data_IF_494546287167
#
_entry.id   IF_494546287167
#
_cell.length_a   1.000
_cell.length_b   1.000
_cell.length_c   1.000
_cell.angle_alpha   90.00
_cell.angle_beta   90.00
_cell.angle_gamma   90.00
#
_symmetry.space_group_name_H-M   'P 1'
#
loop_
_entity.id
_entity.type
_entity.pdbx_description
1 polymer ?
#
# COMPACT_ATOMS: atom_id res chain seq x y z
N UNK A 1 26.31 -1.98 12.46
CA UNK A 1 25.66 -2.30 13.40
C UNK A 1 25.77 -3.73 13.54
N UNK A 2 25.09 -4.42 14.37
CA UNK A 2 24.89 -6.20 14.04
C UNK A 2 24.92 -7.05 12.65
N UNK A 3 25.59 -7.57 12.83
CA UNK A 3 25.88 -8.61 11.26
C UNK A 3 25.21 -10.09 12.20
N UNK A 4 23.52 -10.51 10.86
CA UNK A 4 22.99 -11.72 11.78
C UNK A 4 22.70 -12.53 10.61
N UNK A 5 23.02 -13.56 10.51
CA UNK A 5 23.09 -14.69 9.34
C UNK A 5 22.90 -16.11 9.63
N UNK A 6 21.98 -16.67 9.11
CA UNK A 6 21.32 -17.59 9.22
C UNK A 6 20.53 -18.43 10.43
N UNK A 7 20.52 -17.26 10.93
CA UNK A 7 20.04 -17.57 12.31
C UNK A 7 18.31 -17.77 12.75
N UNK A 8 18.31 -19.37 13.49
CA UNK A 8 16.40 -19.25 13.34
C UNK A 8 16.64 -19.02 15.05
N UNK A 9 15.15 -18.16 15.34
CA UNK A 9 15.08 -17.93 16.13
C UNK A 9 13.33 -17.94 16.32
N UNK A 10 13.15 -18.83 17.06
CA UNK A 10 11.54 -19.66 17.48
C UNK A 10 11.61 -19.98 18.95
N UNK A 11 11.10 -18.64 19.66
CA UNK A 11 10.55 -18.41 20.92
C UNK A 11 9.67 -17.46 21.60
N UNK A 12 8.67 -17.77 22.54
CA UNK A 12 7.58 -16.65 22.94
C UNK A 12 8.59 -15.67 23.74
N UNK A 13 9.37 -14.97 22.93
CA UNK A 13 9.66 -14.04 23.47
C UNK A 13 9.09 -12.73 23.25
N UNK A 14 9.12 -12.00 24.20
CA UNK A 14 8.17 -10.59 24.18
C UNK A 14 9.02 -9.96 22.41
N UNK A 15 10.35 -9.65 22.43
CA UNK A 15 10.40 -9.33 21.29
C UNK A 15 12.49 -10.28 20.94
N UNK A 16 11.81 -10.82 19.42
CA UNK A 16 13.41 -11.66 19.71
C UNK A 16 14.47 -10.77 19.47
N UNK A 17 14.46 -9.69 18.40
CA UNK A 17 15.56 -8.58 18.25
C UNK A 17 14.83 -6.97 18.89
N UNK A 18 15.91 -6.50 19.11
CA UNK A 18 15.90 -5.20 19.72
C UNK A 18 17.30 -4.24 19.22
N UNK A 19 17.34 -3.71 18.25
CA UNK A 19 17.96 -2.75 18.47
C UNK A 19 17.35 -1.15 18.77
N UNK A 20 18.16 -0.56 20.09
CA UNK A 20 18.07 0.87 20.32
C UNK A 20 18.52 1.75 19.74
N UNK A 21 18.27 2.86 19.62
CA UNK A 21 18.69 4.40 19.28
C UNK A 21 17.84 5.50 19.97
N UNK A 22 18.03 6.75 19.52
CA UNK A 22 17.32 7.73 19.93
C UNK A 22 15.60 7.85 19.18
N UNK A 23 14.91 7.78 19.91
CA UNK A 23 13.11 8.12 19.60
C UNK A 23 12.90 9.77 20.05
N UNK A 24 12.49 10.19 18.81
CA UNK A 24 11.98 11.49 18.49
C UNK A 24 11.02 11.65 19.52
N UNK A 25 11.17 12.80 20.21
CA UNK A 25 9.88 13.16 21.50
C UNK A 25 9.04 14.34 20.62
N UNK A 26 9.93 14.83 19.16
CA UNK A 26 8.66 15.84 18.50
C UNK A 26 9.14 15.81 16.96
N UNK A 27 9.21 16.90 16.12
CA UNK A 27 9.70 17.17 15.21
C UNK A 27 10.68 17.22 14.87
N UNK A 28 11.81 16.42 14.70
CA UNK A 28 13.35 16.89 14.59
C UNK A 28 13.78 16.83 13.35
N UNK A 29 14.59 16.62 13.20
CA UNK A 29 15.83 16.84 11.91
C UNK A 29 16.12 15.51 11.23
N UNK A 30 16.25 14.77 10.62
CA UNK A 30 16.78 13.64 10.02
C UNK A 30 17.93 13.18 10.56
N UNK A 31 18.81 14.20 10.72
CA UNK A 31 20.40 14.21 11.20
C UNK A 31 20.35 13.59 12.70
N UNK A 32 19.39 13.92 13.46
CA UNK A 32 19.43 13.36 15.10
C UNK A 32 19.12 12.24 15.49
N UNK A 33 18.30 11.53 14.52
CA UNK A 33 17.52 10.04 14.93
C UNK A 33 18.44 8.75 13.89
N UNK A 34 18.00 7.63 14.55
CA UNK A 34 18.57 6.70 13.46
C UNK A 34 20.44 6.49 13.89
N UNK A 35 21.47 7.46 13.99
CA UNK A 35 22.75 7.66 13.94
C UNK A 35 23.48 6.33 14.94
N UNK A 36 22.89 5.87 16.34
CA UNK A 36 23.05 5.05 16.99
C UNK A 36 23.86 3.85 16.94
N UNK A 37 22.87 3.48 15.80
CA UNK A 37 23.19 1.75 15.22
C UNK A 37 23.13 1.80 14.05
N UNK A 38 24.63 2.03 13.11
CA UNK A 38 24.46 2.25 11.43
C UNK A 38 24.47 0.93 11.02
N UNK A 39 23.90 0.98 10.02
CA UNK A 39 24.47 -0.94 8.65
C UNK A 39 23.98 -2.08 9.18
N UNK A 40 23.43 -2.08 10.01
CA UNK A 40 22.70 -3.56 10.76
C UNK A 40 22.55 -4.38 9.23
N UNK A 41 22.76 -5.53 9.37
CA UNK A 41 22.16 -6.86 8.42
C UNK A 41 21.56 -8.06 9.06
N UNK A 42 20.75 -8.36 8.49
CA UNK A 42 19.66 -9.54 9.27
C UNK A 42 19.50 -10.11 7.36
N UNK A 43 19.84 -11.42 7.14
CA UNK A 43 20.40 -12.26 6.06
C UNK A 43 19.76 -13.58 6.26
N UNK A 44 19.17 -14.25 5.71
CA UNK A 44 18.81 -15.63 5.30
C UNK A 44 18.24 -16.22 6.81
N UNK A 45 17.24 -15.47 7.94
CA UNK A 45 17.11 -15.63 9.56
C UNK A 45 15.74 -15.98 9.55
N UNK A 46 14.75 -16.97 10.18
CA UNK A 46 13.95 -16.74 10.39
C UNK A 46 13.54 -16.20 11.65
N UNK A 47 12.40 -15.64 12.05
CA UNK A 47 12.24 -14.94 13.40
C UNK A 47 10.73 -15.50 13.70
N UNK A 48 10.30 -15.91 14.41
CA UNK A 48 8.98 -17.15 14.95
C UNK A 48 8.56 -16.83 16.15
N UNK A 49 7.14 -17.03 16.12
CA UNK A 49 6.21 -17.27 17.72
C UNK A 49 6.59 -16.12 18.78
N UNK A 50 6.66 -14.78 18.46
CA UNK A 50 6.86 -13.81 19.47
C UNK A 50 5.80 -13.83 20.25
N UNK A 51 5.69 -13.03 21.26
CA UNK A 51 4.71 -12.53 22.02
C UNK A 51 4.40 -10.92 21.85
N UNK A 52 5.03 -10.60 21.09
CA UNK A 52 4.96 -8.68 20.70
C UNK A 52 5.49 -9.05 18.87
N UNK A 53 6.22 -8.04 19.17
CA UNK A 53 6.75 -8.33 17.85
C UNK A 53 8.02 -9.23 17.90
N UNK A 54 8.52 -9.38 16.16
CA UNK A 54 9.73 -10.05 15.87
C UNK A 54 11.29 -9.17 15.78
N UNK A 55 10.80 -8.22 15.48
CA UNK A 55 12.17 -7.21 15.49
C UNK A 55 11.72 -5.77 15.62
N UNK A 56 12.23 -4.85 16.82
CA UNK A 56 12.08 -3.83 17.24
C UNK A 56 13.49 -2.79 16.72
N UNK A 57 13.30 -2.06 15.43
CA UNK A 57 14.55 -1.43 15.23
C UNK A 57 15.10 -0.33 15.32
N UNK A 58 16.03 0.29 15.37
CA UNK A 58 15.94 2.04 15.10
C UNK A 58 17.24 1.59 14.71
N UNK A 59 17.90 2.59 13.95
CA UNK A 59 19.35 2.72 12.61
C UNK A 59 19.12 2.85 11.36
N UNK A 60 19.82 3.55 10.87
CA UNK A 60 20.07 3.76 9.36
C UNK A 60 21.02 2.72 8.38
N UNK A 61 20.54 2.88 7.73
CA UNK A 61 21.25 1.62 6.50
C UNK A 61 21.12 -0.11 7.23
N UNK A 62 20.12 -0.40 8.07
CA UNK A 62 19.37 -1.39 7.70
C UNK A 62 19.16 -2.23 6.67
N UNK A 63 19.32 -3.61 6.53
CA UNK A 63 19.05 -4.50 5.30
C UNK A 63 18.74 -5.68 5.63
N UNK A 64 17.08 -5.80 5.54
CA UNK A 64 16.63 -7.77 6.07
C UNK A 64 16.29 -8.08 4.82
N UNK A 65 17.02 -9.11 4.41
CA UNK A 65 16.71 -9.69 3.41
C UNK A 65 16.84 -11.33 3.37
N UNK A 66 15.80 -11.67 2.33
CA UNK A 66 15.85 -13.24 2.26
C UNK A 66 15.61 -14.02 3.68
N UNK A 67 14.80 -13.15 4.42
CA UNK A 67 13.86 -13.76 6.00
C UNK A 67 13.07 -14.01 6.13
N UNK A 68 12.46 -15.17 6.93
CA UNK A 68 10.94 -15.47 7.37
C UNK A 68 10.54 -14.56 8.65
N UNK A 69 9.66 -14.06 8.77
CA UNK A 69 9.09 -13.57 10.04
C UNK A 69 7.69 -13.72 9.89
N UNK A 70 7.31 -14.74 11.13
CA UNK A 70 6.12 -15.34 11.20
C UNK A 70 5.47 -15.66 12.39
N UNK A 71 4.55 -15.53 13.03
CA UNK A 71 3.81 -16.21 14.00
C UNK A 71 4.14 -15.39 15.04
N UNK A 72 3.82 -13.93 14.77
CA UNK A 72 3.79 -12.86 15.74
C UNK A 72 2.81 -12.37 16.50
N UNK A 73 2.27 -11.69 17.82
CA UNK A 73 0.97 -11.56 18.49
C UNK A 73 0.48 -10.09 17.83
N UNK A 74 1.60 -9.23 17.48
CA UNK A 74 1.38 -7.99 16.97
C UNK A 74 2.25 -7.90 15.38
N UNK A 75 2.79 -6.98 15.47
CA UNK A 75 4.12 -6.25 14.06
C UNK A 75 4.46 -8.11 14.13
N UNK A 76 5.09 -7.88 12.75
CA UNK A 76 6.70 -8.70 12.49
C UNK A 76 7.51 -7.81 12.73
N UNK A 77 7.51 -7.03 11.86
CA UNK A 77 8.87 -5.92 12.02
C UNK A 77 8.52 -4.35 12.29
N UNK A 78 9.03 -4.18 13.40
CA UNK A 78 8.33 -2.97 13.64
C UNK A 78 9.90 -1.52 13.87
N UNK A 79 10.16 -1.24 12.60
CA UNK A 79 11.25 -0.03 12.14
C UNK A 79 10.83 1.71 12.45
N UNK A 80 11.90 2.38 13.70
CA UNK A 80 11.15 3.66 13.94
C UNK A 80 12.53 4.78 13.65
N UNK A 81 12.12 5.42 13.05
CA UNK A 81 13.32 6.68 13.25
C UNK A 81 14.52 6.53 12.36
N UNK A 82 14.18 5.73 11.39
CA UNK A 82 15.98 5.17 11.08
C UNK A 82 15.65 5.87 8.99
N UNK A 83 16.18 5.84 8.50
CA UNK A 83 17.11 6.04 7.27
C UNK A 83 17.74 5.29 6.27
N UNK A 84 17.55 5.07 4.89
CA UNK A 84 17.93 3.87 4.19
C UNK A 84 17.91 2.85 4.58
N UNK A 85 16.24 2.22 4.86
CA UNK A 85 16.21 0.72 4.71
C UNK A 85 16.03 -0.07 3.56
N UNK A 86 16.71 -1.25 3.46
CA UNK A 86 15.91 -2.47 2.14
C UNK A 86 15.30 -3.04 2.97
N UNK A 87 14.37 -3.28 2.81
CA UNK A 87 13.67 -4.84 3.10
C UNK A 87 13.01 -5.54 1.81
N UNK A 88 14.07 -6.87 1.80
CA UNK A 88 14.24 -7.47 -0.08
C UNK A 88 13.79 -9.00 0.54
N UNK A 89 13.44 -9.46 -0.47
CA UNK A 89 13.02 -10.57 -0.89
C UNK A 89 12.62 -11.77 0.95
N UNK A 90 11.82 -10.92 1.61
CA UNK A 90 11.51 -11.66 2.24
C UNK A 90 9.91 -12.20 2.55
N UNK A 91 9.64 -13.07 3.47
CA UNK A 91 8.27 -13.89 3.50
C UNK A 91 7.99 -13.82 4.71
N UNK A 92 6.97 -12.53 4.71
CA UNK A 92 6.26 -12.08 5.89
C UNK A 92 4.83 -12.60 6.24
N UNK A 93 4.45 -13.61 6.83
CA UNK A 93 3.08 -14.29 7.54
C UNK A 93 2.81 -14.45 8.27
N UNK A 94 1.44 -14.36 9.20
CA UNK A 94 0.52 -14.93 10.20
C UNK A 94 1.20 -13.46 11.65
N UNK A 95 1.35 -12.17 10.78
CA UNK A 95 0.99 -11.38 12.03
C UNK A 95 -0.20 -11.27 12.79
N UNK A 96 -0.64 -10.90 13.85
CA UNK A 96 -1.54 -10.91 14.84
C UNK A 96 -1.96 -12.46 14.95
N UNK A 97 -1.36 -13.03 15.32
CA UNK A 97 -2.65 -14.60 15.53
C UNK A 97 -3.07 -14.12 16.69
N UNK A 98 -2.93 -13.55 17.27
CA UNK A 98 -4.16 -13.45 18.64
C UNK A 98 -5.04 -12.72 18.65
N UNK A 99 -5.32 -11.81 16.72
CA UNK A 99 -6.61 -11.36 17.25
C UNK A 99 -6.35 -9.81 18.08
N UNK A 100 -5.31 -9.61 18.47
CA UNK A 100 -5.41 -8.24 19.63
C UNK A 100 -5.88 -7.39 19.08
N UNK A 101 -6.42 -6.87 19.53
CA UNK A 101 -7.31 -5.60 19.02
C UNK A 101 -6.83 -4.10 19.94
N UNK A 102 -6.91 -3.15 19.25
CA UNK A 102 -6.40 -1.57 19.56
C UNK A 102 -5.08 -1.22 19.70
N UNK A 103 -4.28 -2.48 19.22
CA UNK A 103 -2.87 -2.22 18.65
C UNK A 103 -2.88 -2.55 16.84
N UNK A 104 -2.99 -1.40 16.35
CA UNK A 104 -2.52 -1.69 15.09
C UNK A 104 -2.15 -2.34 14.16
N UNK A 105 -2.19 -3.74 13.86
CA UNK A 105 -0.83 -4.80 13.77
C UNK A 105 -0.36 -4.38 12.02
N UNK A 106 0.51 -4.47 11.62
CA UNK A 106 1.09 -5.22 10.76
C UNK A 106 2.36 -5.74 10.48
N UNK A 107 2.64 -6.77 9.25
CA UNK A 107 3.88 -7.61 8.73
C UNK A 107 5.15 -6.97 9.08
N UNK A 108 4.68 -5.54 8.57
CA UNK A 108 5.73 -4.35 8.48
C UNK A 108 5.24 -3.35 8.87
N UNK A 109 5.32 -2.39 10.58
CA UNK A 109 5.25 -1.24 10.69
C UNK A 109 6.78 -0.20 10.07
N UNK A 110 6.46 0.44 9.40
CA UNK A 110 7.66 1.74 9.39
C UNK A 110 7.41 2.75 9.82
N UNK A 111 7.86 3.50 11.25
CA UNK A 111 6.82 4.46 11.98
C UNK A 111 7.78 5.59 12.63
N UNK A 112 7.22 6.67 12.89
CA UNK A 112 7.83 7.84 12.86
C UNK A 112 9.45 8.38 12.13
N UNK A 113 8.89 9.28 11.75
CA UNK A 113 10.36 10.43 11.00
C UNK A 113 11.32 9.21 10.05
N UNK A 114 10.91 8.42 9.47
CA UNK A 114 11.59 7.57 9.03
C UNK A 114 11.92 7.88 7.71
N UNK A 115 13.06 7.66 6.78
CA UNK A 115 13.68 8.69 5.42
C UNK A 115 13.78 7.28 4.21
N UNK A 116 13.50 7.14 3.17
CA UNK A 116 13.73 6.51 1.84
C UNK A 116 14.09 4.66 2.69
N UNK A 117 12.68 4.16 3.04
CA UNK A 117 12.59 2.93 2.89
C UNK A 117 12.19 2.05 1.90
N UNK A 118 13.09 1.22 1.34
CA UNK A 118 12.89 0.09 0.38
C UNK A 118 11.91 -0.83 1.03
N UNK A 119 10.87 -1.06 0.57
CA UNK A 119 10.32 -2.52 0.27
C UNK A 119 10.28 -3.04 -1.11
N UNK A 120 11.38 -4.45 -1.52
CA UNK A 120 11.39 -4.84 -2.54
C UNK A 120 11.15 -6.39 -3.04
N UNK A 121 10.49 -6.82 -3.47
CA UNK A 121 10.41 -8.24 -3.89
C UNK A 121 10.13 -8.89 -2.66
N UNK A 122 9.42 -8.85 -2.01
CA UNK A 122 8.65 -9.00 -0.51
C UNK A 122 7.52 -10.03 -1.08
N UNK A 123 6.84 -11.39 -0.22
CA UNK A 123 6.05 -11.72 -0.15
C UNK A 123 5.56 -11.76 1.44
N UNK A 124 3.90 -11.28 1.50
CA UNK A 124 3.34 -10.79 2.77
C UNK A 124 1.52 -11.54 2.15
N UNK A 125 1.51 -12.36 3.29
CA UNK A 125 0.54 -13.02 3.15
C UNK A 125 -0.11 -13.78 4.19
N UNK A 126 -1.37 -13.97 4.41
CA UNK A 126 -2.11 -14.80 5.73
C UNK A 126 -2.40 -13.41 6.54
N UNK A 127 -2.41 -11.96 6.34
CA UNK A 127 -2.98 -11.61 7.40
C UNK A 127 -4.22 -11.27 7.41
N UNK A 128 -5.32 -11.95 8.18
CA UNK A 128 -6.40 -11.47 8.30
C UNK A 128 -6.88 -10.60 9.26
N UNK A 129 -6.43 -10.21 9.87
CA UNK A 129 -6.51 -9.25 11.13
C UNK A 129 -4.93 -8.23 11.68
N UNK A 130 -4.24 -8.10 10.21
CA UNK A 130 -3.03 -7.18 10.71
C UNK A 130 -3.45 -6.59 9.37
N UNK A 131 -2.34 -5.66 9.06
CA UNK A 131 -2.38 -4.56 8.06
C UNK A 131 -1.26 -5.27 7.49
N UNK A 132 -0.77 -5.47 5.85
CA UNK A 132 0.85 -6.02 5.15
C UNK A 132 1.36 -4.88 5.05
N UNK A 133 2.44 -4.27 5.05
CA UNK A 133 3.25 -3.40 5.27
C UNK A 133 2.68 -1.77 5.56
N UNK A 134 3.22 -0.92 6.59
CA UNK A 134 2.62 0.09 6.76
C UNK A 134 3.88 1.14 7.04
N UNK A 135 3.91 2.60 6.51
CA UNK A 135 4.50 3.47 6.10
C UNK A 135 3.67 4.50 7.26
N UNK A 136 3.73 3.67 8.85
CA UNK A 136 2.71 5.31 9.44
C UNK A 136 3.31 5.90 10.09
N UNK A 137 3.25 7.45 9.72
CA UNK A 137 3.39 8.88 10.48
C UNK A 137 4.84 9.16 10.14
N UNK A 138 4.90 10.13 9.09
CA UNK A 138 6.47 10.98 9.10
C UNK A 138 7.27 10.14 7.83
N UNK A 139 6.96 9.10 7.22
CA UNK A 139 7.71 8.48 6.24
C UNK A 139 7.85 9.84 5.12
N UNK A 140 9.09 9.33 4.72
CA UNK A 140 9.29 10.22 3.55
C UNK A 140 10.14 9.62 2.72
N UNK A 141 9.97 9.61 1.47
CA UNK A 141 10.25 9.09 -0.32
C UNK A 141 10.19 7.51 0.01
N UNK A 142 9.26 6.84 0.45
CA UNK A 142 9.57 5.32 0.59
C UNK A 142 9.17 5.01 -0.77
N UNK A 143 10.13 3.56 -1.21
CA UNK A 143 10.11 2.68 -1.93
C UNK A 143 9.11 1.61 -2.04
N UNK A 144 7.85 1.06 -2.60
CA UNK A 144 7.62 -0.46 -1.87
C UNK A 144 7.04 -0.53 -3.99
N UNK A 145 7.65 -1.34 -4.33
CA UNK A 145 8.23 -2.77 -5.19
C UNK A 145 8.35 -3.84 -5.47
N UNK A 146 7.65 -4.64 -6.90
CA UNK A 146 7.63 -5.76 -6.88
C UNK A 146 7.18 -6.80 -5.85
N UNK A 147 6.61 -6.25 -4.62
CA UNK A 147 5.89 -7.54 -3.80
C UNK A 147 4.70 -7.78 -4.47
N UNK A 148 4.46 -9.26 -3.90
CA UNK A 148 3.47 -10.03 -3.73
C UNK A 148 2.73 -9.55 -2.29
N UNK A 149 1.46 -9.33 -2.54
CA UNK A 149 0.66 -9.12 -0.72
C UNK A 149 -0.78 -9.55 -1.19
N UNK A 150 -0.85 -10.87 -0.11
CA UNK A 150 -2.23 -11.36 -0.57
C UNK A 150 -3.00 -11.94 0.75
N UNK A 151 -4.54 -11.89 0.85
CA UNK A 151 -5.06 -12.55 1.83
C UNK A 151 -4.59 -11.63 3.36
N UNK A 152 -4.63 -10.16 2.67
CA UNK A 152 -4.99 -8.62 4.06
C UNK A 152 -6.15 -8.76 3.92
N UNK A 153 -6.39 -8.85 5.38
CA UNK A 153 -8.23 -8.44 5.70
C UNK A 153 -9.07 -9.40 5.08
N UNK A 154 -10.28 -9.15 5.09
CA UNK A 154 -11.56 -9.57 4.45
C UNK A 154 -11.83 -8.92 3.23
N UNK A 155 -12.19 -9.81 2.03
CA UNK A 155 -13.11 -9.31 0.84
C UNK A 155 -14.35 -9.07 1.04
N UNK A 156 -15.09 -10.00 1.76
CA UNK A 156 -16.34 -10.60 1.65
C UNK A 156 -17.65 -9.66 2.66
N UNK A 157 -16.53 -8.64 3.80
CA UNK A 157 -17.65 -7.59 4.00
C UNK A 157 -18.04 -6.25 3.60
N UNK A 158 -18.83 -5.91 3.96
CA UNK A 158 -19.01 -4.47 3.26
C UNK A 158 -18.43 -3.58 3.91
N UNK A 159 -18.28 -2.50 2.88
CA UNK A 159 -16.99 -1.35 3.16
C UNK A 159 -17.63 -0.44 4.14
N UNK A 160 -17.41 0.81 4.28
CA UNK A 160 -17.91 1.68 4.96
C UNK A 160 -17.62 2.71 3.91
N UNK A 161 -18.08 3.69 3.62
CA UNK A 161 -18.24 4.51 2.92
C UNK A 161 -18.18 5.69 3.02
N UNK A 162 -17.94 5.24 4.89
CA UNK A 162 -18.04 7.51 5.33
C UNK A 162 -16.62 7.29 6.15
N UNK A 163 -15.80 6.29 5.95
CA UNK A 163 -14.61 6.08 6.48
C UNK A 163 -14.08 4.57 5.78
N UNK A 164 -12.56 5.59 4.89
CA UNK A 164 -11.22 3.92 5.25
C UNK A 164 -11.12 3.56 5.90
N UNK A 165 -10.92 3.76 7.27
CA UNK A 165 -10.44 3.10 7.88
C UNK A 165 -11.53 3.20 9.18
N UNK A 166 -11.14 1.93 10.47
CA UNK A 166 -10.54 0.75 10.25
C UNK A 166 -10.68 -0.32 9.06
N UNK A 167 -9.56 -0.95 8.41
CA UNK A 167 -9.47 -1.60 7.36
C UNK A 167 -8.23 -2.23 7.51
N UNK A 168 -7.79 -3.46 6.78
CA UNK A 168 -6.99 -4.48 6.28
C UNK A 168 -6.65 -3.76 5.17
N UNK A 169 -5.03 -3.28 5.16
CA UNK A 169 -4.85 -2.66 4.01
C UNK A 169 -3.06 -3.36 3.57
N UNK A 170 -2.71 -3.68 2.06
CA UNK A 170 -1.70 -4.39 2.06
C UNK A 170 -0.44 -3.64 1.94
N UNK A 171 -0.56 -2.59 1.17
CA UNK A 171 0.75 -1.06 1.25
C UNK A 171 -0.16 0.04 1.89
N UNK A 172 0.03 0.45 2.88
CA UNK A 172 -0.60 1.47 3.72
C UNK A 172 0.22 2.62 3.74
N UNK A 173 0.76 3.90 3.34
CA UNK A 173 1.10 5.04 3.70
C UNK A 173 0.00 5.94 4.18
N UNK A 174 0.53 6.08 5.13
CA UNK A 174 -0.38 7.21 6.25
C UNK A 174 0.52 8.37 6.86
N UNK A 175 0.07 9.59 6.47
CA UNK A 175 0.75 10.99 7.25
C UNK A 175 2.16 10.78 7.04
N UNK A 176 2.03 10.63 5.56
CA UNK A 176 3.83 10.77 4.85
C UNK A 176 3.78 11.45 3.38
N UNK A 177 5.12 11.75 3.25
CA UNK A 177 4.95 12.52 2.13
C UNK A 177 6.16 11.94 0.94
N UNK A 178 5.67 11.08 -0.49
CA UNK A 178 6.43 11.01 -1.24
C UNK A 178 6.66 9.88 -1.28
N UNK A 179 6.23 8.45 -2.39
CA UNK A 179 6.63 6.95 -2.28
C UNK A 179 6.24 6.80 -3.62
N UNK A 180 6.76 5.76 -4.16
CA UNK A 180 6.67 4.98 -5.19
C UNK A 180 6.04 3.53 -4.54
N UNK A 181 4.61 3.51 -5.35
CA UNK A 181 4.08 2.27 -5.40
C UNK A 181 4.14 1.51 -6.83
N UNK A 182 5.14 0.76 -7.56
CA UNK A 182 5.01 0.00 -8.63
C UNK A 182 5.48 -1.20 -8.80
N UNK A 183 4.51 -1.90 -10.04
CA UNK A 183 5.34 -3.14 -10.01
C UNK A 183 4.72 -4.22 -8.74
N UNK A 184 4.07 -3.93 -7.83
CA UNK A 184 3.27 -5.07 -6.85
C UNK A 184 2.04 -5.71 -7.64
N UNK A 185 1.79 -6.47 -6.96
CA UNK A 185 0.22 -8.04 -6.89
C UNK A 185 0.04 -7.77 -5.42
N UNK A 186 -1.29 -7.35 -5.46
CA UNK A 186 -2.13 -7.29 -4.59
C UNK A 186 -3.54 -8.13 -5.00
N UNK A 187 -3.63 -10.02 -4.03
CA UNK A 187 -4.35 -10.62 -4.59
C UNK A 187 -5.00 -10.73 -2.99
N UNK A 188 -6.48 -10.87 -3.38
CA UNK A 188 -7.73 -10.78 -2.29
C UNK A 188 -7.40 -9.98 -0.87
N UNK A 189 -7.01 -8.52 -1.07
CA UNK A 189 -7.03 -8.05 -0.06
C UNK A 189 -8.05 -7.36 0.16
N UNK A 190 -8.56 -6.71 1.46
CA UNK A 190 -9.62 -5.81 1.51
C UNK A 190 -9.81 -4.71 1.05
N UNK A 191 -7.93 -3.76 1.41
CA UNK A 191 -7.49 -2.84 0.71
C UNK A 191 -6.07 -3.01 -0.02
N UNK A 192 -5.97 -3.40 -1.06
CA UNK A 192 -4.48 -3.40 -1.41
C UNK A 192 -3.50 -2.48 -1.41
N UNK A 193 -4.62 -1.12 -1.49
CA UNK A 193 -3.60 0.20 -1.72
C UNK A 193 -4.42 0.89 -0.32
N UNK A 194 -4.09 1.36 0.57
CA UNK A 194 -4.90 2.88 1.40
C UNK A 194 -3.53 3.87 1.15
N UNK A 195 -3.97 4.94 0.57
CA UNK A 195 -2.51 6.51 0.88
C UNK A 195 -4.03 7.00 1.91
N UNK A 196 -3.39 7.23 3.14
CA UNK A 196 -4.56 8.01 4.26
C UNK A 196 -3.50 9.42 4.13
N UNK A 197 -4.28 10.60 3.79
CA UNK A 197 -3.85 11.83 4.82
C UNK A 197 -2.03 11.74 4.35
N UNK A 198 -1.90 11.97 3.49
CA UNK A 198 -0.77 11.75 2.26
C UNK A 198 -0.14 12.42 1.74
N UNK A 199 0.71 12.62 0.91
CA UNK A 199 0.87 13.66 -0.84
C UNK A 199 2.05 13.27 -1.32
N UNK A 200 1.91 13.41 -2.87
CA UNK A 200 3.31 12.67 -3.94
C UNK A 200 2.91 11.33 -3.87
N UNK A 201 2.32 10.41 -3.76
CA UNK A 201 2.75 9.02 -4.11
C UNK A 201 2.09 8.69 -5.54
N UNK A 202 3.30 7.92 -6.35
CA UNK A 202 3.01 7.50 -7.23
C UNK A 202 3.39 6.03 -7.65
N UNK A 203 2.02 5.87 -7.96
CA UNK A 203 1.45 4.66 -7.88
C UNK A 203 1.06 4.16 -9.55
N UNK A 204 2.03 3.27 -10.16
CA UNK A 204 2.45 2.69 -11.02
C UNK A 204 2.12 1.01 -11.14
N UNK A 205 1.80 0.87 -12.82
CA UNK A 205 2.18 -0.74 -12.84
C UNK A 205 1.55 -1.82 -12.15
N UNK A 206 0.64 -1.84 -11.02
CA UNK A 206 0.41 -2.66 -10.16
C UNK A 206 -0.98 -3.48 -10.57
N UNK A 207 -0.80 -4.68 -9.68
CA UNK A 207 -2.04 -5.46 -10.15
C UNK A 207 -2.70 -5.47 -9.32
N UNK A 208 -4.15 -5.21 -9.54
CA UNK A 208 -4.97 -5.54 -8.22
C UNK A 208 -6.28 -7.02 -8.82
N UNK A 209 -5.93 -7.89 -8.02
CA UNK A 209 -6.95 -8.69 -8.63
C UNK A 209 -7.71 -9.23 -7.17
N UNK A 210 -9.56 -8.69 -7.20
CA UNK A 210 -10.42 -8.93 -5.99
C UNK A 210 -9.64 -8.23 -5.25
N UNK A 211 -9.03 -6.83 -4.69
CA UNK A 211 -8.38 -6.04 -4.17
C UNK A 211 -9.28 -4.77 -4.74
N UNK A 212 -9.49 -3.82 -3.47
CA UNK A 212 -9.55 -2.69 -3.58
C UNK A 212 -8.40 -1.34 -3.67
N UNK A 213 -7.89 -0.08 -4.40
CA UNK A 213 -7.29 0.65 -4.44
C UNK A 213 -8.21 1.79 -3.46
N UNK A 214 -7.36 2.47 -2.62
CA UNK A 214 -7.80 3.55 -1.64
C UNK A 214 -6.77 4.52 -1.63
N UNK A 215 -7.30 5.50 -1.70
CA UNK A 215 -7.01 7.13 -1.53
C UNK A 215 -7.76 7.92 -0.92
N UNK A 216 -7.35 8.54 0.19
CA UNK A 216 -8.08 9.44 1.88
C UNK A 216 -7.27 10.43 2.24
N UNK A 217 -8.39 11.25 2.20
CA UNK A 217 -7.70 12.44 3.74
C UNK A 217 -8.98 12.58 4.27
N UNK A 218 -9.22 12.93 5.60
CA UNK A 218 -9.47 13.76 6.54
C UNK A 218 -9.17 14.93 7.11
N UNK A 219 -9.84 15.40 8.14
CA UNK A 219 -9.63 16.33 8.60
C UNK A 219 -8.11 15.99 10.23
N UNK A 220 -7.69 15.07 10.08
CA UNK A 220 -6.84 14.73 11.34
C UNK A 220 -5.42 15.38 10.90
N UNK A 221 -4.98 16.20 12.30
CA UNK A 221 -3.58 17.09 12.28
C UNK A 221 -3.56 17.35 13.25
N UNK A 222 -1.91 17.97 13.56
CA UNK A 222 -0.83 18.08 14.84
C UNK A 222 -2.20 18.88 16.36
N UNK A 223 -3.13 19.62 15.25
CA UNK A 223 -3.90 20.18 16.71
C UNK A 223 -4.91 19.32 17.04
N UNK A 224 -4.72 19.26 18.40
CA UNK A 224 -5.88 18.11 19.12
C UNK A 224 -6.05 16.67 19.06
N UNK A 225 -5.24 16.18 18.21
CA UNK A 225 -4.54 14.79 17.61
C UNK A 225 -4.52 14.14 19.07
N UNK A 226 -4.92 12.82 19.13
CA UNK A 226 -4.97 12.14 20.17
C UNK A 226 -3.27 11.20 20.61
N UNK A 227 -2.48 11.07 19.23
CA UNK A 227 -0.95 11.03 19.24
C UNK A 227 -0.20 12.28 18.98
N UNK A 228 -0.48 13.85 19.67
CA UNK A 228 0.10 14.62 19.66
C UNK A 228 0.61 15.23 18.65
N UNK A 229 2.02 15.20 18.33
CA UNK A 229 2.95 15.84 17.31
C UNK A 229 2.80 15.38 16.21
N UNK A 230 2.27 14.20 16.44
CA UNK A 230 3.16 12.93 15.23
C UNK A 230 2.30 13.09 13.88
N UNK A 231 1.41 13.56 13.59
CA UNK A 231 0.80 14.06 12.48
C UNK A 231 1.37 15.58 11.66
N UNK A 232 2.13 16.18 12.43
CA UNK A 232 2.99 17.32 11.55
C UNK A 232 4.03 17.00 11.04
N UNK A 233 4.49 15.60 10.86
CA UNK A 233 5.40 15.17 10.21
C UNK A 233 5.12 15.00 9.04
N UNK A 234 3.81 14.53 8.61
CA UNK A 234 3.18 14.60 7.24
C UNK A 234 2.96 15.70 6.82
N UNK A 235 2.03 15.62 5.35
CA UNK A 235 1.59 16.99 4.91
C UNK A 235 0.56 17.31 5.70
N UNK A 236 0.27 18.92 5.77
CA UNK A 236 -1.16 19.30 6.22
C UNK A 236 -1.91 19.27 5.55
N UNK A 237 -3.38 19.36 6.15
CA UNK A 237 -4.83 18.61 5.61
C UNK A 237 -4.78 18.91 4.17
N UNK A 238 -4.59 20.78 3.64
CA UNK A 238 -4.92 20.69 2.42
C UNK A 238 -3.75 20.70 1.47
N UNK A 239 -2.38 20.12 2.03
CA UNK A 239 -1.35 19.37 1.31
C UNK A 239 -1.19 18.22 0.72
N UNK A 240 -2.64 17.51 1.00
CA UNK A 240 -2.87 15.74 0.70
C UNK A 240 -3.26 16.13 -0.79
N UNK A 241 -2.11 16.14 -1.58
CA UNK A 241 -2.27 16.08 -3.03
C UNK A 241 -1.21 15.58 -4.00
N UNK A 242 -1.29 15.24 -5.17
CA UNK A 242 -0.15 15.44 -5.70
C UNK A 242 0.07 13.59 -6.48
N UNK A 243 -0.63 13.19 -6.24
CA UNK A 243 -1.06 11.56 -6.23
C UNK A 243 -1.15 11.30 -7.75
N UNK A 244 -0.53 9.81 -8.04
CA UNK A 244 -0.27 9.61 -9.63
C UNK A 244 -0.90 8.33 -9.51
N UNK A 245 -1.39 7.75 -9.75
CA UNK A 245 -2.51 6.37 -10.48
C UNK A 245 -2.35 6.05 -12.11
N UNK A 246 -1.10 5.65 -12.46
CA UNK A 246 -1.41 5.42 -14.00
C UNK A 246 -0.63 3.73 -14.21
N UNK A 247 -1.47 3.55 -15.28
CA UNK A 247 -0.61 1.72 -15.97
C UNK A 247 -1.32 0.47 -14.87
N UNK A 248 -2.35 1.09 -13.86
CA UNK A 248 -2.63 -0.28 -13.26
C UNK A 248 -3.63 -0.54 -13.26
N UNK A 249 -3.77 -2.16 -13.42
CA UNK A 249 -4.73 -3.15 -13.32
C UNK A 249 -5.19 -3.46 -12.41
N UNK A 250 -7.01 -3.32 -12.74
CA UNK A 250 -8.08 -3.83 -11.06
C UNK A 250 -8.79 -4.88 -11.51
N UNK A 251 -9.03 -5.71 -11.01
CA UNK A 251 -9.68 -6.77 -11.33
C UNK A 251 -10.31 -7.61 -10.69
N UNK A 252 -11.54 -8.08 -10.83
CA UNK A 252 -12.61 -8.52 -10.04
C UNK A 252 -13.52 -10.06 -10.83
N UNK A 253 -13.51 -10.92 -9.97
CA UNK A 253 -13.79 -12.48 -10.36
C UNK A 253 -15.63 -11.91 -10.04
N UNK A 254 -16.16 -12.56 -10.16
CA UNK A 254 -17.81 -13.02 -10.04
C UNK A 254 -18.15 -12.66 -8.70
N UNK A 255 -17.45 -13.08 -7.58
CA UNK A 255 -17.76 -13.15 -6.78
C UNK A 255 -17.02 -11.87 -5.81
N UNK A 256 -16.13 -10.69 -6.21
CA UNK A 256 -15.68 -9.58 -5.80
C UNK A 256 -16.75 -8.86 -5.96
N UNK A 257 -17.64 -8.16 -4.72
CA UNK A 257 -18.59 -7.29 -4.93
C UNK A 257 -18.43 -5.42 -4.67
N UNK A 258 -17.29 -5.40 -4.23
CA UNK A 258 -16.47 -4.49 -3.94
C UNK A 258 -16.25 -3.31 -5.23
N UNK A 259 -16.61 -1.90 -4.69
CA UNK A 259 -14.96 -1.20 -6.19
C UNK A 259 -14.28 -1.39 -6.43
N UNK A 260 -13.49 -0.83 -7.44
CA UNK A 260 -12.15 -1.37 -7.28
C UNK A 260 -11.45 0.01 -7.17
N UNK A 261 -11.56 0.91 -7.46
CA UNK A 261 -11.23 2.25 -6.78
C UNK A 261 -12.08 2.96 -5.71
N UNK A 262 -11.86 3.94 -4.84
CA UNK A 262 -12.03 4.79 -3.70
C UNK A 262 -11.16 5.43 -3.33
N UNK A 263 -11.43 6.78 -4.01
CA UNK A 263 -10.98 8.17 -4.00
C UNK A 263 -12.18 8.59 -2.58
N UNK A 264 -11.54 8.93 -1.78
CA UNK A 264 -12.33 9.18 -0.37
C UNK A 264 -12.02 10.66 0.47
N UNK A 265 -12.72 11.32 0.96
CA UNK A 265 -12.60 12.67 1.29
C UNK A 265 -13.86 12.49 2.67
N UNK A 266 -13.41 13.24 3.85
CA UNK A 266 -14.08 13.13 4.98
C UNK A 266 -14.93 14.42 4.52
N UNK A 267 -16.62 14.00 4.55
CA UNK A 267 -17.52 14.99 4.20
C UNK A 267 -17.15 16.62 5.14
N UNK A 268 -16.35 16.41 6.45
CA UNK A 268 -16.37 17.53 7.02
C UNK A 268 -15.47 18.80 6.37
N UNK A 269 -14.52 18.13 5.44
CA UNK A 269 -13.57 19.03 4.61
C UNK A 269 -14.19 19.02 3.23
N UNK A 270 -15.68 18.87 2.73
CA UNK A 270 -16.10 19.05 1.03
C UNK A 270 -16.16 20.43 0.78
N UNK A 271 -16.73 21.31 1.93
CA UNK A 271 -16.54 22.34 1.79
C UNK A 271 -15.96 23.50 1.98
N UNK A 272 -14.48 22.67 2.34
CA UNK A 272 -13.34 23.69 2.76
C UNK A 272 -12.14 23.64 1.60
N UNK A 273 -11.91 22.21 1.40
CA UNK A 273 -10.83 21.62 0.42
C UNK A 273 -11.56 20.28 -1.04
N UNK A 274 -11.68 21.39 -1.97
CA UNK A 274 -12.47 21.52 -3.26
C UNK A 274 -11.69 20.15 -4.29
N UNK A 275 -10.23 20.57 -4.03
CA UNK A 275 -9.07 19.85 -4.96
C UNK A 275 -9.35 18.84 -5.05
N UNK A 276 -8.33 18.23 -6.21
CA UNK A 276 -8.58 16.71 -6.52
C UNK A 276 -6.96 16.51 -6.12
N UNK A 277 -7.07 14.88 -5.37
CA UNK A 277 -5.69 14.65 -4.47
C UNK A 277 -5.17 14.28 -5.42
N UNK A 278 -5.27 13.82 -7.01
CA UNK A 278 -4.44 13.73 -8.08
C UNK A 278 -3.56 14.63 -8.94
N UNK A 279 -2.56 14.57 -8.94
CA UNK A 279 -1.74 15.03 -10.21
C UNK A 279 -2.42 14.57 -11.70
N UNK A 280 -2.41 13.43 -11.37
CA UNK A 280 -2.61 12.36 -12.78
C UNK A 280 -3.02 11.29 -12.37
N UNK A 281 -4.06 10.59 -13.20
CA UNK A 281 -5.06 9.56 -13.20
C UNK A 281 -5.54 8.71 -14.18
N UNK A 282 -4.53 8.03 -15.04
CA UNK A 282 -5.05 7.55 -16.55
C UNK A 282 -4.69 6.57 -17.12
N UNK A 283 -4.97 5.64 -18.34
CA UNK A 283 -4.39 4.75 -18.60
C UNK A 283 -4.53 3.61 -17.54
N UNK A 284 -5.51 3.43 -16.78
CA UNK A 284 -5.96 2.22 -16.03
C UNK A 284 -6.64 1.04 -16.63
N UNK A 285 -6.68 0.36 -16.35
CA UNK A 285 -7.38 -1.14 -16.94
C UNK A 285 -8.43 -1.65 -15.72
N UNK A 286 -9.27 -1.84 -16.25
CA UNK A 286 -10.73 -2.72 -14.79
C UNK A 286 -11.14 -3.33 -15.62
N UNK A 287 -11.00 -5.15 -14.99
CA UNK A 287 -11.82 -6.01 -15.73
C UNK A 287 -12.73 -6.78 -14.71
N UNK A 288 -14.17 -7.11 -14.81
CA UNK A 288 -15.11 -7.43 -14.29
C UNK A 288 -15.72 -8.79 -14.73
N UNK A 289 -15.61 -9.92 -14.25
CA UNK A 289 -16.08 -11.01 -14.94
C UNK A 289 -16.99 -11.33 -15.26
N UNK A 290 -18.49 -10.36 -14.03
CA UNK A 290 -19.45 -9.99 -14.52
C UNK A 290 -20.26 -9.11 -14.69
N UNK A 291 -21.69 -8.93 -14.92
CA UNK A 291 -22.48 -7.81 -14.61
C UNK A 291 -22.20 -7.79 -13.43
N UNK A 292 -21.99 -6.34 -13.04
CA UNK A 292 -22.17 -5.52 -11.18
C UNK A 292 -23.28 -5.15 -11.51
N UNK A 293 -24.03 -6.01 -10.52
CA UNK A 293 -25.55 -5.78 -10.19
C UNK A 293 -25.15 -4.04 -9.17
N UNK A 294 -24.11 -3.46 -8.56
CA UNK A 294 -24.17 -2.14 -8.12
C UNK A 294 -23.32 -1.33 -8.78
N UNK A 295 -23.57 -0.07 -9.13
CA UNK A 295 -23.79 1.32 -9.81
C UNK A 295 -21.80 1.65 -9.47
N UNK A 296 -21.16 0.98 -8.48
CA UNK A 296 -20.24 1.33 -7.83
C UNK A 296 -18.50 0.81 -8.03
N UNK A 297 -17.91 0.99 -10.03
CA UNK A 297 -16.92 0.60 -10.02
C UNK A 297 -15.88 1.27 -9.51
N UNK A 298 -16.13 2.57 -9.50
CA UNK A 298 -15.37 3.88 -8.80
C UNK A 298 -16.05 5.15 -7.83
N UNK A 299 -15.75 4.92 -6.58
CA UNK A 299 -16.35 6.02 -5.80
C UNK A 299 -15.48 6.90 -5.55
N UNK A 300 -16.15 8.39 -5.47
CA UNK A 300 -15.22 9.60 -6.23
C UNK A 300 -15.32 10.97 -4.83
N UNK A 301 -14.23 11.80 -4.65
CA UNK A 301 -14.53 12.33 -4.16
C UNK A 301 -13.08 13.21 -3.83
N UNK A 302 -12.84 14.73 -3.51
CA UNK A 302 -14.61 15.52 -3.35
C UNK A 302 -15.27 15.72 -4.56
N UNK A 303 -16.25 15.97 -4.27
CA UNK A 303 -17.34 16.61 -5.08
C UNK A 303 -18.33 17.04 -4.02
N UNK A 304 -19.22 18.41 -4.27
CA UNK A 304 -20.22 19.15 -4.32
C UNK A 304 -21.46 18.22 -4.36
N UNK A 305 -21.62 17.39 -3.66
CA UNK A 305 -22.52 16.55 -3.16
C UNK A 305 -22.95 16.62 -1.81
N UNK A 306 -24.13 16.04 -1.00
CA UNK A 306 -24.48 15.93 0.31
C UNK A 306 -23.28 15.14 1.26
N UNK A 307 -23.33 14.14 0.88
CA UNK A 307 -21.75 13.21 1.60
C UNK A 307 -20.10 13.33 0.63
N UNK A 308 -20.18 14.54 0.08
CA UNK A 308 -18.70 14.69 -0.31
C UNK A 308 -18.31 13.88 -1.59
N UNK A 309 -19.16 12.27 -2.19
CA UNK A 309 -19.10 11.20 -3.14
C UNK A 309 -20.31 11.14 -3.80
N UNK A 310 -19.62 10.69 -4.92
CA UNK A 310 -20.33 10.15 -6.01
C UNK A 310 -19.93 8.94 -6.92
N UNK A 311 -20.85 7.91 -7.29
CA UNK A 311 -20.17 6.74 -7.72
C UNK A 311 -20.27 6.64 -9.00
N UNK A 312 -19.11 6.12 -9.68
CA UNK A 312 -19.25 5.90 -11.26
C UNK A 312 -19.49 4.50 -11.53
N UNK A 313 -19.97 4.09 -12.66
CA UNK A 313 -19.98 2.20 -12.68
C UNK A 313 -18.79 1.97 -14.08
N UNK A 314 -18.11 3.45 -14.67
CA UNK A 314 -17.09 3.18 -15.60
C UNK A 314 -16.29 4.51 -15.53
N UNK A 315 -14.72 3.87 -16.54
CA UNK A 315 -13.81 5.31 -16.08
C UNK A 315 -14.41 6.04 -17.45
N UNK A 316 -15.09 6.07 -17.98
CA UNK A 316 -15.69 7.15 -19.37
C UNK A 316 -16.62 8.28 -18.75
N UNK A 317 -17.67 7.39 -17.65
CA UNK A 317 -18.54 8.57 -16.52
C UNK A 317 -17.32 9.65 -15.90
N UNK A 318 -16.38 9.16 -15.22
CA UNK A 318 -15.52 9.70 -14.64
C UNK A 318 -14.72 10.71 -15.30
N UNK A 319 -14.28 10.44 -16.37
CA UNK A 319 -13.89 11.35 -17.75
C UNK A 319 -14.52 12.26 -17.51
N UNK A 320 -16.43 12.01 -18.55
CA UNK A 320 -16.84 12.80 -18.24
C UNK A 320 -17.49 14.42 -17.37
N UNK A 321 -17.08 13.98 -16.47
CA UNK A 321 -17.48 14.90 -15.08
C UNK A 321 -15.68 15.51 -15.02
N UNK A 322 -15.12 14.97 -15.14
CA UNK A 322 -13.46 15.33 -14.91
C UNK A 322 -12.55 14.67 -16.07
N UNK A 323 -12.70 16.33 -17.14
CA UNK A 323 -12.39 15.58 -18.23
C UNK A 323 -10.68 14.78 -18.20
N UNK A 324 -9.95 15.49 -17.51
CA UNK A 324 -8.55 15.52 -17.22
C UNK A 324 -8.24 14.03 -16.61
N UNK A 325 -8.93 12.87 -16.13
CA UNK A 325 -9.06 11.67 -15.29
C UNK A 325 -9.56 10.99 -16.13
N UNK A 326 -8.55 9.66 -16.56
CA UNK A 326 -9.05 8.54 -17.11
C UNK A 326 -9.59 8.13 -18.94
N UNK A 327 -9.23 9.56 -19.06
CA UNK A 327 -9.48 9.75 -20.34
C UNK A 327 -8.54 8.47 -21.72
N UNK A 328 -7.82 7.67 -21.11
CA UNK A 328 -7.39 6.65 -21.89
C UNK A 328 -7.66 5.08 -20.99
N UNK A 329 -8.06 5.09 -20.11
CA UNK A 329 -8.82 4.16 -19.61
C UNK A 329 -9.34 2.93 -19.98
N UNK A 330 -9.52 1.97 -19.85
CA UNK A 330 -10.84 0.80 -19.86
C UNK A 330 -11.26 -0.04 -19.33
N UNK A 331 -12.53 0.00 -19.70
CA UNK A 331 -13.27 -0.74 -18.61
C UNK A 331 -13.62 -2.15 -19.72
N UNK A 332 -13.68 -3.30 -19.42
CA UNK A 332 -13.97 -4.74 -19.77
C UNK A 332 -14.95 -5.26 -18.80
N UNK A 333 -16.11 -4.81 -19.16
CA UNK A 333 -17.23 -5.90 -18.49
C UNK A 333 -17.49 -7.39 -19.04
N UNK A 334 -17.86 -8.31 -17.91
CA UNK A 334 -18.52 -9.73 -18.43
C UNK A 334 -17.34 -10.25 -19.67
N UNK A 335 -15.98 -9.90 -19.42
CA UNK A 335 -14.86 -10.40 -19.53
C UNK A 335 -15.09 -12.24 -18.87
N UNK A 336 -15.53 -12.92 -20.03
CA UNK A 336 -15.06 -14.43 -19.63
C UNK A 336 -13.83 -15.18 -20.40
N UNK A 337 -13.16 -14.39 -20.86
CA UNK A 337 -12.16 -15.06 -21.72
C UNK A 337 -10.57 -15.16 -20.57
N UNK A 338 -9.75 -15.70 -20.72
CA UNK A 338 -8.36 -16.05 -20.13
C UNK A 338 -7.73 -14.59 -19.84
N UNK A 339 -7.74 -14.35 -19.12
CA UNK A 339 -6.45 -12.77 -18.49
C UNK A 339 -5.77 -12.95 -18.38
N UNK A 340 -5.15 -13.78 -17.54
CA UNK A 340 -3.98 -14.15 -16.54
C UNK A 340 -3.15 -15.44 -17.28
N UNK A 341 -2.14 -15.88 -17.56
CA UNK A 341 -1.56 -17.10 -17.86
C UNK A 341 -2.27 -18.50 -16.76
N UNK A 342 -2.11 -18.02 -15.54
CA UNK A 342 -3.64 -19.08 -14.81
C UNK A 342 -4.02 -18.79 -13.58
N UNK A 343 -4.58 -18.02 -13.27
CA UNK A 343 -5.07 -17.51 -11.52
C UNK A 343 -5.49 -18.37 -10.82
N UNK A 344 -5.99 -19.40 -10.89
CA UNK A 344 -6.01 -20.55 -10.39
C UNK A 344 -4.39 -21.46 -9.67
N UNK A 345 -3.48 -21.25 -10.26
CA UNK A 345 -1.94 -21.64 -9.67
C UNK A 345 -1.45 -20.15 -9.85
N UNK A 346 -1.99 -19.43 -9.59
CA UNK A 346 -1.68 -18.06 -9.03
C UNK A 346 -0.57 -17.54 -9.95
N UNK A 347 -0.72 -17.47 -11.02
CA UNK A 347 0.27 -17.35 -12.22
C UNK A 347 -0.27 -16.12 -13.10
N UNK A 348 -0.54 -14.70 -12.19
CA UNK A 348 -0.63 -13.39 -12.90
C UNK A 348 -0.29 -12.98 -14.01
N UNK A 349 0.70 -12.90 -14.81
CA UNK A 349 1.05 -12.80 -15.75
C UNK A 349 0.18 -12.98 -17.10
N UNK A 350 -0.03 -11.52 -17.51
CA UNK A 350 -0.98 -11.03 -18.64
C UNK A 350 -0.75 -11.71 -20.06
N UNK A 351 -2.13 -12.66 -20.71
CA UNK A 351 -1.74 -12.66 -21.62
C UNK A 351 -1.92 -11.81 -22.77
N UNK A 352 -1.07 -11.87 -23.86
CA UNK A 352 -0.66 -10.62 -25.00
C UNK A 352 -1.57 -10.34 -25.54
N UNK A 353 -2.81 -11.94 -26.09
CA UNK A 353 -4.33 -11.96 -25.80
C UNK A 353 -4.97 -11.16 -25.75
N UNK A 354 -4.97 -10.84 -24.57
CA UNK A 354 -6.17 -9.70 -24.15
C UNK A 354 -6.11 -8.24 -24.19
N UNK A 355 -6.77 -7.60 -25.02
CA UNK A 355 -6.60 -6.43 -26.02
C UNK A 355 -6.45 -5.29 -25.07
N UNK A 356 -6.67 -5.48 -23.64
CA UNK A 356 -6.04 -4.34 -22.51
C UNK A 356 -4.83 -4.20 -22.46
N UNK A 357 -4.14 -5.55 -22.49
CA UNK A 357 -2.75 -5.32 -22.01
C UNK A 357 -1.55 -4.60 -22.36
N UNK A 358 -1.64 -3.68 -23.42
CA UNK A 358 -1.13 -2.96 -23.99
C UNK A 358 -1.53 -1.66 -24.45
N UNK A 359 -2.51 -1.22 -22.82
CA UNK A 359 -3.02 -0.06 -22.84
C UNK A 359 -2.30 1.12 -22.50
N UNK A 360 -1.17 0.38 -21.57
CA UNK A 360 -0.34 1.70 -20.57
C UNK A 360 0.23 2.41 -21.36
N UNK A 361 0.48 3.58 -20.71
CA UNK A 361 1.49 4.34 -21.48
C UNK A 361 3.22 3.77 -21.57
N UNK A 362 4.29 4.39 -21.63
CA UNK A 362 5.63 4.39 -21.58
C UNK A 362 5.60 4.46 -19.91
N UNK A 363 6.58 3.72 -19.17
CA UNK A 363 6.46 3.74 -17.72
C UNK A 363 8.16 5.12 -18.05
N UNK A 364 7.26 5.81 -16.81
CA UNK A 364 8.40 6.48 -16.74
C UNK A 364 9.80 6.25 -16.22
N UNK A 365 11.01 6.96 -16.34
CA UNK A 365 12.52 6.79 -16.30
C UNK A 365 12.77 6.21 -14.60
N UNK A 366 12.12 7.10 -13.83
CA UNK A 366 12.52 6.68 -12.17
C UNK A 366 11.69 5.40 -11.96
N UNK A 367 10.36 5.20 -12.52
CA UNK A 367 10.03 3.97 -12.18
C UNK A 367 10.27 2.48 -12.59
N UNK A 368 10.81 2.88 -13.80
CA UNK A 368 11.20 1.96 -14.62
C UNK A 368 12.74 1.32 -13.81
N UNK A 369 13.60 2.09 -13.37
CA UNK A 369 14.90 1.60 -12.64
C UNK A 369 13.94 1.14 -11.46
N UNK A 370 13.23 1.27 -10.94
CA UNK A 370 13.29 0.63 -9.78
C UNK A 370 12.41 -0.39 -9.73
N UNK A 371 11.36 -0.65 -10.65
CA UNK A 371 10.88 -2.20 -11.16
C UNK A 371 11.37 -3.16 -11.83
N UNK A 372 12.85 -2.83 -12.19
CA UNK A 372 13.01 -3.41 -13.17
C UNK A 372 12.92 -3.68 -14.89
N UNK A 373 11.79 -2.82 -15.30
CA UNK A 373 11.07 -3.20 -16.25
C UNK A 373 10.50 -2.03 -16.85
N UNK A 374 10.10 -2.19 -18.66
CA UNK A 374 10.11 -1.04 -19.34
C UNK A 374 8.99 -1.49 -20.78
N UNK A 375 8.36 -0.52 -21.16
CA UNK A 375 7.06 -0.82 -21.73
C UNK A 375 6.13 0.10 -21.71
N UNK A 376 5.09 -0.59 -22.19
CA UNK A 376 3.83 0.43 -22.53
C UNK A 376 2.37 -0.44 -22.26
N UNK A 377 2.29 -0.56 -20.95
CA UNK A 377 1.58 -1.76 -20.68
C UNK A 377 1.04 -1.41 -19.18
N UNK A 378 -0.10 -2.23 -18.76
CA UNK A 378 -0.57 -2.22 -17.73
C UNK A 378 -0.52 -3.51 -16.57
N UNK A 379 -0.31 -2.95 -15.60
CA UNK A 379 0.01 -4.17 -14.68
C UNK A 379 1.53 -3.89 -14.19
N UNK A 380 1.38 -5.40 -13.06
CA UNK A 380 2.79 -5.63 -12.83
C UNK A 380 3.89 -6.47 -13.38
N UNK A 381 3.27 -7.70 -14.29
CA UNK A 381 4.22 -7.95 -15.05
C UNK A 381 3.96 -7.93 -16.67
N UNK A 382 4.93 -7.34 -17.33
CA UNK A 382 4.83 -7.01 -18.76
C UNK A 382 4.04 -8.36 -19.91
N UNK A 383 3.47 -8.09 -20.43
CA UNK A 383 2.07 -9.12 -21.18
C UNK A 383 3.28 -10.24 -21.62
N UNK A 384 2.63 -12.16 -21.83
CA UNK A 384 2.99 -13.25 -22.25
C UNK A 384 2.49 -13.65 -23.68
N UNK A 385 3.61 -14.13 -24.80
CA UNK A 385 2.51 -14.37 -25.14
C UNK A 385 1.68 -15.73 -25.44
#
# INVERSE_FOLDING_TARGET
>A
GPILKGITFTQYAYRALEIEGKDPEGLSHETEHGKDVVGTLIENCTISYCSRVAAYIRGDNLTIKNCLVSDTSTEGLYILSSSDILLEKNILRRNNIENITGYYPAAVKIFNQTYRVTCNDNLVIEHPYSNGIWYDVGNVDGVFTNNWIEGVGFTDTEINKKNVWPSQNGFFFEISKGAICAGNLFVNCDHGVLVLNSSNVEMYNNTFVNSMAVIGRNERSAQGDHFGWHPSTGPDVDERVGHKFVNNLLTADENFQRPLLFVWQSETLCGQINDQQFKEFDHNVYVRESDFNNDDLIIWGPVKTENCQISFNSPTKLNNMFSNFESKSKLFENYKSYLFKGSIVKNYQLLNKFIGANLGVEIPNNISKVIKQSGNFVGAFKPIN
#
